data_IF_158620639123
#
_entry.id   IF_158620639123
#
_cell.length_a   1.000
_cell.length_b   1.000
_cell.length_c   1.000
_cell.angle_alpha   90.00
_cell.angle_beta   90.00
_cell.angle_gamma   90.00
#
_symmetry.space_group_name_H-M   'P 1'
#
loop_
_entity.id
_entity.type
_entity.pdbx_description
1 polymer ?
#
# COMPACT_ATOMS: atom_id res chain seq x y z
N UNK A 1 -32.48 39.21 18.27
CA UNK A 1 -32.34 38.26 18.69
C UNK A 1 -32.43 37.18 18.49
N UNK A 2 -31.80 36.33 17.52
CA UNK A 2 -31.61 34.92 18.03
C UNK A 2 -30.29 34.58 18.06
N UNK A 3 -29.78 33.65 19.25
CA UNK A 3 -28.83 33.23 19.52
C UNK A 3 -28.34 32.34 18.87
N UNK A 4 -27.25 31.72 18.10
CA UNK A 4 -26.33 30.62 17.60
C UNK A 4 -25.67 29.89 18.47
N UNK A 5 -25.28 28.75 18.74
CA UNK A 5 -24.96 27.87 19.63
C UNK A 5 -23.79 27.70 18.65
N UNK A 6 -22.89 28.37 19.19
CA UNK A 6 -21.32 27.63 18.83
C UNK A 6 -21.06 26.01 19.27
N UNK A 7 -20.75 25.21 19.01
CA UNK A 7 -20.08 23.76 19.28
C UNK A 7 -18.62 23.87 19.50
N UNK A 8 -18.39 23.65 20.93
CA UNK A 8 -16.62 24.12 21.09
C UNK A 8 -16.65 22.99 20.94
N UNK A 9 -15.43 22.85 19.78
CA UNK A 9 -14.60 21.16 19.51
C UNK A 9 -13.42 21.19 20.60
N UNK A 10 -13.44 20.29 21.24
CA UNK A 10 -11.91 19.74 22.22
C UNK A 10 -11.19 19.54 21.08
N UNK A 11 -9.95 20.33 21.78
CA UNK A 11 -8.50 19.21 20.47
C UNK A 11 -7.41 19.28 21.70
N UNK A 12 -7.46 17.51 21.62
CA UNK A 12 -6.55 16.48 21.99
C UNK A 12 -5.19 17.18 21.66
N UNK A 13 -4.12 17.88 22.77
CA UNK A 13 -2.56 18.02 22.35
C UNK A 13 -2.03 17.15 22.74
N UNK A 14 -0.71 16.05 21.81
CA UNK A 14 -0.28 15.01 22.12
C UNK A 14 1.28 15.60 22.36
N UNK A 15 1.57 16.12 23.21
CA UNK A 15 3.44 16.45 23.36
C UNK A 15 4.19 15.59 22.66
N UNK A 16 4.74 15.70 22.00
CA UNK A 16 6.43 14.98 21.79
C UNK A 16 7.60 15.54 22.75
N UNK A 17 7.81 14.83 23.62
CA UNK A 17 9.13 14.55 24.13
C UNK A 17 10.29 13.72 23.34
N UNK A 18 10.90 14.58 23.37
CA UNK A 18 12.40 13.84 22.75
C UNK A 18 13.72 13.84 23.71
N UNK A 19 14.49 12.27 23.19
CA UNK A 19 15.23 11.88 24.18
C UNK A 19 15.79 10.69 23.23
N UNK A 20 16.21 10.90 22.57
CA UNK A 20 18.09 10.37 23.38
C UNK A 20 18.41 9.19 23.30
N UNK A 21 18.95 8.32 22.95
CA UNK A 21 19.92 7.05 23.55
C UNK A 21 19.75 6.33 24.68
N UNK A 22 19.30 5.00 24.58
CA UNK A 22 19.17 3.76 25.24
C UNK A 22 19.41 3.68 26.91
N UNK A 23 18.84 2.65 27.95
CA UNK A 23 19.32 1.29 27.01
C UNK A 23 17.79 0.44 26.87
N UNK A 24 17.94 -0.39 26.84
CA UNK A 24 17.04 -2.06 25.96
C UNK A 24 17.36 -3.06 27.33
N UNK A 25 17.71 -2.47 28.57
CA UNK A 25 17.63 -3.83 29.45
C UNK A 25 16.50 -3.67 30.46
N UNK A 26 15.61 -2.36 30.61
CA UNK A 26 14.41 -2.27 31.25
C UNK A 26 13.25 -2.60 31.09
N UNK A 27 12.89 -3.13 29.91
CA UNK A 27 11.80 -3.81 29.29
C UNK A 27 11.68 -4.98 29.61
N UNK A 28 12.86 -6.19 29.51
CA UNK A 28 12.48 -8.00 29.70
C UNK A 28 12.47 -7.72 30.77
N UNK A 29 12.16 -7.31 31.79
CA UNK A 29 12.16 -7.52 33.45
C UNK A 29 10.52 -6.73 33.91
N UNK A 30 9.96 -6.08 32.72
CA UNK A 30 8.53 -5.71 33.35
C UNK A 30 7.53 -6.36 32.58
N UNK A 31 8.11 -7.42 31.98
CA UNK A 31 6.72 -8.46 31.31
C UNK A 31 6.93 -9.87 32.38
N UNK A 32 7.94 -9.88 33.19
CA UNK A 32 7.96 -11.14 34.33
C UNK A 32 6.96 -11.28 35.36
N UNK A 33 6.36 -10.12 35.74
CA UNK A 33 5.89 -10.24 37.08
C UNK A 33 4.24 -9.77 36.66
N UNK A 34 3.34 -10.33 36.27
CA UNK A 34 1.73 -10.23 36.50
C UNK A 34 1.11 -11.17 35.78
N UNK A 35 1.46 -12.42 36.74
CA UNK A 35 0.61 -13.54 36.75
C UNK A 35 -0.30 -13.56 37.96
N UNK A 36 -1.57 -13.17 37.71
CA UNK A 36 -2.48 -13.56 38.30
C UNK A 36 -3.20 -14.71 37.95
N UNK A 37 -2.79 -15.77 39.37
CA UNK A 37 -3.82 -17.19 39.47
C UNK A 37 -5.50 -16.75 39.32
N UNK A 38 -5.92 -17.89 38.72
CA UNK A 38 -7.56 -17.66 38.90
C UNK A 38 -8.03 -17.95 39.98
N UNK A 39 -9.03 -17.25 40.87
CA UNK A 39 -10.14 -17.71 41.61
C UNK A 39 -11.67 -17.74 41.01
N UNK A 40 -12.72 -17.99 41.52
CA UNK A 40 -13.24 -19.13 40.98
C UNK A 40 -15.02 -18.67 40.57
N UNK A 41 -15.44 -19.19 39.56
CA UNK A 41 -16.93 -18.68 38.96
C UNK A 41 -17.75 -18.39 39.80
N UNK A 42 -18.57 -17.82 39.94
CA UNK A 42 -19.83 -17.00 39.76
C UNK A 42 -21.14 -17.51 39.06
N UNK A 43 -22.05 -17.98 39.65
CA UNK A 43 -23.14 -18.64 38.69
C UNK A 43 -24.67 -17.78 38.18
N UNK A 44 -25.00 -18.71 37.08
CA UNK A 44 -26.43 -18.26 36.52
C UNK A 44 -26.59 -17.02 35.47
N UNK A 45 -27.02 -17.80 34.46
CA UNK A 45 -27.53 -16.72 33.78
C UNK A 45 -28.77 -18.37 32.67
N UNK A 46 -30.33 -17.89 32.68
CA UNK A 46 -31.20 -18.87 33.12
C UNK A 46 -31.33 -19.79 31.39
N UNK A 47 -31.89 -20.52 32.01
CA UNK A 47 -33.04 -21.26 30.57
C UNK A 47 -33.97 -20.42 29.91
N UNK A 48 -34.17 -20.08 28.42
CA UNK A 48 -35.85 -20.32 28.15
C UNK A 48 -36.35 -21.49 27.86
N UNK A 49 -37.61 -22.07 28.48
CA UNK A 49 -38.87 -23.10 28.11
C UNK A 49 -39.29 -22.21 26.88
N UNK A 50 -39.63 -23.94 26.01
CA UNK A 50 -39.97 -23.82 24.39
C UNK A 50 -41.59 -23.25 24.12
N UNK A 51 -41.71 -23.15 22.52
CA UNK A 51 -43.10 -22.75 22.07
C UNK A 51 -42.74 -22.17 21.07
N UNK A 52 -43.21 -22.48 19.79
CA UNK A 52 -44.16 -23.32 19.16
C UNK A 52 -43.47 -23.47 17.39
N UNK A 53 -43.92 -24.95 17.01
CA UNK A 53 -44.46 -24.87 15.56
C UNK A 53 -45.13 -23.97 15.03
N UNK A 54 -44.10 -23.05 13.47
CA UNK A 54 -44.55 -22.64 12.34
C UNK A 54 -44.29 -23.43 11.12
N UNK A 55 -45.02 -24.14 10.05
CA UNK A 55 -45.14 -24.40 9.10
C UNK A 55 -44.13 -23.32 8.12
N UNK A 56 -43.08 -23.99 7.33
CA UNK A 56 -43.28 -23.36 5.99
C UNK A 56 -43.03 -24.21 5.08
N UNK A 57 -43.54 -24.44 3.52
CA UNK A 57 -43.66 -25.39 2.99
C UNK A 57 -41.97 -25.21 1.66
N UNK A 58 -41.64 -27.07 1.75
CA UNK A 58 -40.56 -27.36 1.22
C UNK A 58 -40.67 -27.75 -0.11
N UNK A 59 -40.28 -26.64 -1.34
CA UNK A 59 -40.34 -26.43 -2.63
C UNK A 59 -39.18 -27.40 -2.92
N UNK A 60 -39.55 -28.31 -4.32
CA UNK A 60 -38.66 -29.15 -4.66
C UNK A 60 -37.27 -28.52 -5.33
N UNK A 61 -36.31 -29.78 -5.22
CA UNK A 61 -34.92 -29.16 -5.83
C UNK A 61 -34.49 -30.55 -5.77
N UNK A 62 -33.97 -31.39 -6.97
CA UNK A 62 -33.23 -32.35 -7.42
C UNK A 62 -32.56 -33.54 -7.46
N UNK A 63 -33.32 -34.67 -7.87
CA UNK A 63 -32.33 -36.01 -8.27
C UNK A 63 -30.90 -36.09 -8.18
N UNK A 64 -30.18 -36.12 -7.11
CA UNK A 64 -28.80 -36.76 -7.92
C UNK A 64 -28.70 -37.48 -7.07
N UNK A 65 -28.31 -38.81 -7.89
CA UNK A 65 -28.65 -40.42 -7.75
C UNK A 65 -27.46 -40.29 -6.85
N UNK A 66 -27.76 -42.05 -5.24
CA UNK A 66 -26.87 -42.15 -4.23
C UNK A 66 -25.15 -42.93 -5.42
N UNK A 67 -24.49 -42.45 -4.74
CA UNK A 67 -23.42 -43.10 -4.46
C UNK A 67 -23.56 -44.82 -4.29
N UNK A 68 -23.00 -45.51 -5.11
CA UNK A 68 -23.70 -46.96 -4.42
C UNK A 68 -22.67 -47.50 -2.99
N UNK A 69 -23.92 -47.87 -2.23
CA UNK A 69 -23.08 -48.28 -0.67
C UNK A 69 -21.91 -49.32 -1.32
N UNK A 70 -20.22 -49.27 -1.04
CA UNK A 70 -19.94 -51.15 -0.79
C UNK A 70 -20.23 -51.74 0.18
N UNK A 71 -20.99 -52.70 -0.36
CA UNK A 71 -21.60 -53.93 0.58
C UNK A 71 -20.38 -53.94 1.45
N UNK A 72 -19.95 -54.14 2.34
CA UNK A 72 -19.03 -54.33 3.19
C UNK A 72 -18.99 -55.95 4.29
N UNK A 73 -18.38 -56.52 3.31
CA UNK A 73 -19.08 -58.44 3.79
C UNK A 73 -18.74 -58.25 5.68
N UNK A 74 -19.58 -59.16 6.06
CA UNK A 74 -19.75 -59.40 7.44
C UNK A 74 -18.77 -60.50 7.48
N UNK A 75 -17.62 -59.73 8.47
CA UNK A 75 -16.77 -61.10 8.90
C UNK A 75 -17.51 -60.91 10.56
N UNK A 76 -18.26 -61.93 11.28
CA UNK A 76 -18.34 -62.07 12.38
C UNK A 76 -17.31 -62.19 13.18
N UNK A 77 -16.58 -61.82 14.01
CA UNK A 77 -15.47 -61.80 15.25
C UNK A 77 -16.61 -62.03 16.46
N UNK A 78 -15.72 -63.14 17.19
CA UNK A 78 -16.11 -63.27 18.81
C UNK A 78 -16.58 -62.27 19.34
N UNK A 79 -17.83 -62.08 20.02
CA UNK A 79 -18.47 -61.34 20.69
C UNK A 79 -17.01 -60.46 21.79
N UNK A 80 -16.77 -59.34 21.63
CA UNK A 80 -16.00 -58.62 22.76
C UNK A 80 -16.36 -59.15 23.84
N UNK A 81 -15.65 -58.87 24.72
CA UNK A 81 -15.75 -58.83 26.11
C UNK A 81 -16.28 -57.58 26.79
N UNK A 82 -16.92 -57.38 27.98
CA UNK A 82 -17.38 -55.92 28.19
C UNK A 82 -16.68 -55.14 28.10
N UNK A 83 -15.08 -55.50 28.47
CA UNK A 83 -14.18 -54.72 29.01
C UNK A 83 -13.43 -54.06 27.32
N UNK A 84 -13.15 -54.70 26.87
CA UNK A 84 -12.67 -55.04 25.20
C UNK A 84 -13.78 -53.63 24.60
N UNK A 85 -15.19 -53.87 25.02
CA UNK A 85 -16.12 -53.23 24.35
C UNK A 85 -16.37 -51.55 24.78
N UNK A 86 -15.90 -51.70 26.47
CA UNK A 86 -15.54 -50.46 27.15
C UNK A 86 -14.44 -49.50 26.80
N UNK A 87 -12.99 -50.58 26.45
CA UNK A 87 -11.70 -50.05 25.52
C UNK A 87 -11.95 -49.30 24.14
N UNK A 88 -12.67 -50.32 23.52
CA UNK A 88 -13.38 -49.63 22.39
C UNK A 88 -13.93 -48.33 22.24
N UNK A 89 -14.98 -48.08 23.15
CA UNK A 89 -15.80 -47.23 22.95
C UNK A 89 -15.05 -46.09 23.94
N UNK A 90 -14.03 -46.03 24.66
CA UNK A 90 -12.86 -45.10 25.32
C UNK A 90 -12.40 -44.84 23.59
N UNK A 91 -11.80 -45.62 22.97
CA UNK A 91 -10.93 -44.93 21.90
C UNK A 91 -11.88 -44.24 20.89
N UNK A 92 -12.78 -44.73 20.45
CA UNK A 92 -13.73 -44.49 19.94
C UNK A 92 -14.45 -42.65 20.70
N UNK A 93 -14.41 -42.48 21.79
CA UNK A 93 -14.83 -41.02 22.35
C UNK A 93 -13.44 -40.58 22.13
N UNK A 94 -12.31 -41.00 22.68
CA UNK A 94 -10.74 -40.32 22.26
C UNK A 94 -10.70 -40.05 20.85
N UNK A 95 -11.24 -40.41 19.66
CA UNK A 95 -11.17 -40.32 18.13
C UNK A 95 -12.09 -39.27 18.00
N UNK A 96 -13.67 -39.43 18.63
CA UNK A 96 -14.59 -38.36 18.48
C UNK A 96 -14.10 -37.07 18.84
N UNK A 97 -13.73 -37.15 19.95
CA UNK A 97 -12.73 -35.66 21.07
C UNK A 97 -11.69 -34.73 20.15
N UNK A 98 -10.62 -36.11 19.25
CA UNK A 98 -9.86 -35.51 18.70
C UNK A 98 -10.37 -34.96 17.67
N UNK A 99 -11.46 -35.59 16.63
CA UNK A 99 -12.10 -34.81 15.16
C UNK A 99 -12.72 -33.32 15.52
N UNK A 100 -13.46 -33.49 17.12
CA UNK A 100 -13.96 -31.81 17.40
C UNK A 100 -13.36 -31.16 17.61
N UNK A 101 -11.69 -31.79 18.16
CA UNK A 101 -11.40 -30.47 18.67
C UNK A 101 -10.41 -30.23 17.08
N UNK A 102 -10.58 -30.94 16.11
CA UNK A 102 -9.81 -30.14 14.91
C UNK A 102 -10.27 -29.62 14.48
N UNK A 103 -11.61 -30.08 13.74
CA UNK A 103 -12.77 -29.27 13.07
C UNK A 103 -12.96 -27.81 13.56
N UNK A 104 -12.97 -27.65 15.06
CA UNK A 104 -13.38 -26.55 15.37
C UNK A 104 -11.89 -25.79 15.52
N UNK A 105 -10.91 -25.81 15.62
CA UNK A 105 -9.51 -25.72 15.10
C UNK A 105 -9.73 -25.34 13.98
N UNK A 106 -9.73 -25.71 12.99
CA UNK A 106 -9.74 -25.59 11.32
C UNK A 106 -10.99 -24.14 10.84
N UNK A 107 -12.37 -24.36 12.03
CA UNK A 107 -13.07 -23.63 11.93
C UNK A 107 -13.02 -22.21 11.74
N UNK A 108 -11.72 -22.56 12.87
CA UNK A 108 -11.31 -20.92 13.61
C UNK A 108 -10.02 -20.75 12.39
N UNK A 109 -8.92 -21.41 12.34
CA UNK A 109 -8.40 -20.63 11.36
C UNK A 109 -8.98 -20.63 10.04
N UNK A 110 -10.04 -21.06 9.10
CA UNK A 110 -10.49 -20.09 8.52
C UNK A 110 -11.14 -19.17 8.85
N UNK A 111 -12.14 -18.83 10.25
CA UNK A 111 -12.54 -17.64 9.85
C UNK A 111 -11.46 -16.35 9.96
N UNK A 112 -10.43 -16.88 10.86
CA UNK A 112 -9.38 -16.30 11.20
C UNK A 112 -8.38 -15.63 9.55
N UNK A 113 -8.53 -16.59 8.69
CA UNK A 113 -7.45 -16.53 7.17
C UNK A 113 -8.91 -15.75 6.54
N UNK A 114 -10.31 -16.39 6.56
CA UNK A 114 -11.19 -15.03 6.01
C UNK A 114 -11.23 -13.54 6.72
N UNK A 115 -10.85 -13.01 7.64
CA UNK A 115 -10.71 -12.13 8.30
C UNK A 115 -9.94 -11.20 8.09
N UNK A 116 -8.67 -11.75 7.73
CA UNK A 116 -7.05 -11.23 7.45
C UNK A 116 -7.09 -10.85 5.61
N UNK A 117 -7.23 -9.30 5.93
CA UNK A 117 -7.55 -8.34 4.02
C UNK A 117 -6.59 -8.61 4.03
N UNK A 118 -5.98 -8.25 2.74
CA UNK A 118 -4.84 -8.43 1.52
C UNK A 118 -3.95 -7.23 2.44
N UNK A 119 -4.27 -5.96 2.74
CA UNK A 119 -3.04 -5.51 3.24
C UNK A 119 -2.98 -5.34 4.89
N UNK A 120 -3.65 -6.66 5.53
CA UNK A 120 -2.79 -6.61 6.97
C UNK A 120 -2.22 -8.31 6.85
N UNK A 121 -2.56 -9.28 5.99
CA UNK A 121 -1.57 -10.23 5.34
C UNK A 121 -0.21 -9.46 4.47
N UNK A 122 -0.26 -8.64 3.81
CA UNK A 122 1.33 -7.83 3.33
C UNK A 122 1.81 -7.34 4.58
N UNK A 123 1.21 -6.73 5.82
CA UNK A 123 2.06 -6.29 6.87
C UNK A 123 2.14 -7.11 7.80
N UNK A 124 1.73 -8.30 7.93
CA UNK A 124 1.98 -9.38 8.93
C UNK A 124 3.23 -9.97 7.84
N UNK A 125 3.37 -10.21 6.45
CA UNK A 125 4.45 -11.09 5.85
C UNK A 125 5.51 -9.60 5.84
N UNK A 126 5.41 -8.43 5.85
CA UNK A 126 6.47 -8.02 6.09
C UNK A 126 6.83 -7.66 7.95
N UNK A 127 6.00 -7.92 8.86
CA UNK A 127 7.06 -8.12 9.97
C UNK A 127 7.41 -9.77 9.96
N UNK A 128 6.91 -10.44 9.53
CA UNK A 128 7.59 -11.70 9.51
C UNK A 128 8.93 -11.57 8.99
N UNK A 129 8.95 -11.34 7.83
CA UNK A 129 10.49 -11.03 7.09
C UNK A 129 11.14 -10.45 7.48
N UNK A 130 11.00 -8.93 8.73
CA UNK A 130 11.35 -8.47 9.15
C UNK A 130 11.72 -8.99 10.88
N UNK A 131 11.44 -10.29 11.17
CA UNK A 131 11.65 -10.49 12.40
C UNK A 131 12.89 -12.08 11.86
N UNK A 132 12.30 -12.66 10.33
CA UNK A 132 13.67 -13.52 10.08
C UNK A 132 15.11 -12.85 9.81
N UNK A 133 14.95 -11.48 9.19
CA UNK A 133 15.55 -10.88 8.70
C UNK A 133 17.00 -10.15 10.23
N UNK A 134 16.06 -9.83 11.51
CA UNK A 134 16.62 -10.11 12.79
C UNK A 134 16.90 -11.30 13.30
N UNK A 135 16.46 -12.43 13.32
CA UNK A 135 16.73 -13.06 13.61
C UNK A 135 17.70 -14.12 12.79
N UNK A 136 18.25 -14.23 11.74
CA UNK A 136 19.66 -14.61 10.99
C UNK A 136 20.51 -13.68 11.52
N UNK A 137 20.47 -11.73 11.43
CA UNK A 137 21.93 -11.34 12.13
C UNK A 137 22.29 -11.67 13.53
N UNK A 138 20.85 -12.24 14.39
CA UNK A 138 21.11 -12.51 16.05
C UNK A 138 21.94 -13.35 15.86
N UNK A 139 21.68 -14.59 14.97
CA UNK A 139 22.38 -16.12 14.86
C UNK A 139 23.83 -15.77 14.28
N UNK A 140 23.88 -14.96 13.27
CA UNK A 140 25.32 -14.06 12.77
C UNK A 140 26.29 -13.40 13.60
N UNK A 141 25.52 -12.71 14.74
CA UNK A 141 26.31 -12.46 16.02
C UNK A 141 26.71 -13.09 16.87
N UNK A 142 25.69 -14.41 17.33
CA UNK A 142 26.27 -15.26 18.24
C UNK A 142 27.45 -16.47 17.78
N UNK A 143 27.59 -15.78 16.07
CA UNK A 143 28.62 -16.86 15.56
C UNK A 143 29.91 -16.06 15.43
N UNK A 144 29.96 -14.93 16.07
CA UNK A 144 30.48 -13.90 15.58
C UNK A 144 31.04 -13.35 14.52
N UNK A 145 30.34 -13.12 13.32
CA UNK A 145 30.43 -12.68 12.11
C UNK A 145 29.86 -11.98 11.51
N UNK A 146 29.26 -10.63 12.58
CA UNK A 146 28.07 -9.94 12.21
C UNK A 146 27.94 -9.44 10.66
N UNK A 147 29.31 -9.39 10.22
CA UNK A 147 29.19 -8.95 8.46
C UNK A 147 29.02 -9.52 7.71
N UNK A 148 28.47 -11.32 7.54
CA UNK A 148 28.25 -12.45 6.86
C UNK A 148 27.07 -12.10 6.17
N UNK A 149 26.22 -11.57 6.91
CA UNK A 149 24.74 -11.98 6.92
C UNK A 149 24.49 -10.31 5.74
N UNK A 150 25.46 -8.80 5.82
CA UNK A 150 25.27 -8.47 4.92
C UNK A 150 26.70 -8.35 3.51
N UNK A 151 27.32 -9.22 3.64
CA UNK A 151 28.41 -9.58 2.39
C UNK A 151 27.80 -10.82 1.59
N UNK A 152 26.92 -11.93 2.34
CA UNK A 152 25.73 -12.63 1.14
C UNK A 152 24.80 -11.80 0.36
N UNK A 153 24.45 -10.82 1.34
CA UNK A 153 23.17 -9.85 0.41
C UNK A 153 23.78 -9.17 -0.68
N UNK A 154 24.93 -8.17 -0.16
CA UNK A 154 26.02 -8.22 -1.75
C UNK A 154 26.36 -9.03 -2.55
N UNK A 155 26.16 -10.08 -2.14
CA UNK A 155 26.88 -10.55 -3.41
C UNK A 155 25.59 -11.50 -3.81
N UNK A 156 24.34 -11.32 -3.61
CA UNK A 156 23.09 -11.60 -4.10
C UNK A 156 23.06 -10.31 -5.30
N UNK A 157 23.30 -9.33 -5.28
CA UNK A 157 23.57 -7.69 -6.39
C UNK A 157 24.16 -8.28 -7.49
N UNK A 158 23.55 -8.24 -8.43
CA UNK A 158 23.64 -8.79 -9.71
C UNK A 158 24.44 -7.52 -10.17
N UNK A 159 25.29 -7.66 -11.10
CA UNK A 159 25.60 -6.11 -11.99
C UNK A 159 24.78 -4.91 -12.52
N UNK A 160 23.63 -5.78 -13.47
CA UNK A 160 22.59 -5.25 -13.40
C UNK A 160 21.62 -4.43 -12.68
N UNK A 161 21.58 -4.86 -12.18
CA UNK A 161 20.84 -4.61 -10.55
C UNK A 161 21.43 -3.28 -10.22
N UNK A 162 23.06 -3.24 -10.22
CA UNK A 162 23.65 -2.34 -9.61
C UNK A 162 23.70 -0.78 -10.56
N UNK A 163 24.14 -1.41 -11.38
CA UNK A 163 23.60 0.22 -12.55
C UNK A 163 22.10 0.63 -12.54
N UNK A 164 21.53 -0.19 -12.78
CA UNK A 164 19.95 0.36 -12.40
C UNK A 164 19.74 0.98 -11.15
N UNK A 165 20.55 0.81 -10.30
CA UNK A 165 19.79 1.43 -8.25
C UNK A 165 21.60 2.73 -8.95
N UNK A 166 22.31 2.92 -9.62
CA UNK A 166 23.20 4.19 -9.91
C UNK A 166 22.48 4.49 -11.05
N UNK A 167 21.68 3.92 -11.58
CA UNK A 167 21.06 4.78 -12.61
C UNK A 167 19.56 5.88 -11.71
N UNK A 168 19.01 5.18 -11.66
CA UNK A 168 18.13 5.62 -10.13
C UNK A 168 18.60 6.58 -9.16
N UNK A 169 20.07 6.64 -8.49
CA UNK A 169 20.32 7.37 -7.70
C UNK A 169 20.85 8.73 -8.15
N UNK A 170 21.57 8.76 -9.75
CA UNK A 170 21.79 9.36 -10.98
C UNK A 170 20.89 10.55 -10.65
N UNK A 171 19.85 9.55 -10.98
CA UNK A 171 18.54 10.56 -11.62
C UNK A 171 17.89 11.11 -10.55
N UNK A 172 17.83 11.08 -9.36
CA UNK A 172 17.49 11.13 -8.02
C UNK A 172 18.33 13.00 -8.00
N UNK A 173 19.81 12.23 -8.02
CA UNK A 173 20.51 13.42 -7.98
C UNK A 173 20.52 14.89 -8.74
N UNK A 174 19.99 14.61 -9.71
CA UNK A 174 19.63 15.42 -10.66
C UNK A 174 18.62 16.20 -10.64
N UNK A 175 17.54 15.63 -9.95
CA UNK A 175 16.02 16.13 -9.92
C UNK A 175 15.90 16.81 -8.25
N UNK A 176 17.31 16.74 -7.07
CA UNK A 176 17.26 17.21 -5.95
C UNK A 176 17.52 18.48 -6.00
N UNK A 177 17.62 19.15 -7.01
CA UNK A 177 18.15 20.57 -7.40
C UNK A 177 16.50 21.40 -7.61
N UNK A 178 16.04 21.51 -6.08
CA UNK A 178 14.79 22.42 -5.86
C UNK A 178 14.96 23.97 -6.06
N UNK A 179 16.15 24.49 -6.66
CA UNK A 179 15.96 26.13 -6.72
C UNK A 179 15.73 26.26 -8.33
N UNK A 180 15.11 27.78 -8.33
CA UNK A 180 14.65 28.32 -9.76
C UNK A 180 15.75 29.13 -10.32
N UNK A 181 15.87 28.35 -11.24
CA UNK A 181 17.11 29.05 -12.19
C UNK A 181 15.98 29.96 -13.26
N UNK A 182 15.33 29.47 -14.29
CA UNK A 182 14.55 30.12 -15.83
C UNK A 182 13.41 29.43 -15.45
N UNK A 183 12.57 29.85 -16.61
CA UNK A 183 10.86 29.20 -16.75
C UNK A 183 11.04 28.88 -17.67
N UNK A 184 11.91 28.54 -18.14
CA UNK A 184 12.05 27.15 -19.44
C UNK A 184 12.68 26.20 -18.68
N UNK A 185 13.82 26.39 -18.06
CA UNK A 185 13.83 24.90 -17.23
C UNK A 185 12.73 24.64 -16.51
N UNK A 186 11.80 25.69 -15.44
CA UNK A 186 11.38 25.00 -14.73
C UNK A 186 9.90 24.16 -15.83
N UNK A 187 9.85 24.92 -16.85
CA UNK A 187 8.32 24.13 -17.94
C UNK A 187 9.68 22.48 -18.20
N UNK A 188 10.33 22.66 -18.22
CA UNK A 188 11.33 21.33 -18.75
C UNK A 188 11.08 20.76 -17.71
N UNK A 189 11.22 20.61 -16.59
CA UNK A 189 11.38 20.36 -15.41
C UNK A 189 9.81 19.34 -14.82
N UNK A 190 8.46 20.19 -15.12
CA UNK A 190 7.34 19.92 -15.22
C UNK A 190 7.18 19.11 -16.33
N UNK A 191 7.18 19.15 -17.48
CA UNK A 191 6.93 18.47 -18.58
C UNK A 191 7.84 16.86 -18.43
N UNK A 192 9.64 16.69 -17.80
CA UNK A 192 9.98 15.83 -17.86
C UNK A 192 9.30 14.86 -16.46
N UNK A 193 8.72 15.30 -15.30
CA UNK A 193 7.63 14.89 -14.72
C UNK A 193 6.42 14.10 -15.11
N UNK A 194 5.54 14.92 -15.83
CA UNK A 194 4.66 14.75 -16.07
C UNK A 194 4.67 13.28 -17.68
N UNK A 195 5.79 13.16 -18.35
CA UNK A 195 6.28 11.91 -18.90
C UNK A 195 6.34 11.12 -18.26
N UNK A 196 6.91 11.11 -16.50
CA UNK A 196 7.33 9.95 -15.95
C UNK A 196 5.67 9.53 -15.51
N UNK A 197 4.49 10.58 -14.93
CA UNK A 197 3.28 10.17 -14.79
C UNK A 197 2.27 9.30 -15.88
N UNK A 198 2.75 10.03 -17.40
CA UNK A 198 1.90 9.17 -18.39
C UNK A 198 2.04 7.92 -18.66
N UNK A 199 0.92 6.81 -18.40
CA UNK A 199 1.13 5.66 -18.60
C UNK A 199 0.37 5.75 -20.58
N UNK A 200 0.98 4.83 -21.06
CA UNK A 200 0.40 4.89 -22.68
C UNK A 200 -0.54 3.38 -22.40
N UNK A 201 -1.37 3.18 -23.12
CA UNK A 201 -2.66 2.56 -23.03
C UNK A 201 -1.90 1.37 -24.19
N UNK A 202 -1.14 0.37 -24.17
CA UNK A 202 -0.50 -0.21 -25.31
C UNK A 202 -1.49 -1.19 -26.01
N UNK A 203 -2.94 -1.14 -25.39
CA UNK A 203 -4.14 -2.40 -26.09
C UNK A 203 -4.94 -1.23 -26.69
N UNK A 204 -5.06 -0.26 -26.91
CA UNK A 204 -5.73 1.05 -27.62
C UNK A 204 -4.88 0.91 -28.75
N UNK A 205 -3.71 1.16 -28.32
CA UNK A 205 -2.60 1.99 -29.45
C UNK A 205 -2.29 0.87 -29.83
N UNK A 206 -2.04 -0.21 -29.66
CA UNK A 206 -1.89 -2.12 -30.82
C UNK A 206 -2.90 -2.18 -31.83
N UNK A 207 -4.15 -2.19 -31.27
CA UNK A 207 -6.14 -2.18 -32.01
C UNK A 207 -5.52 -1.13 -33.17
N UNK A 208 -5.59 0.75 -32.68
CA UNK A 208 -5.16 1.62 -33.73
C UNK A 208 -3.96 1.12 -34.49
N UNK A 209 -2.81 0.70 -34.23
CA UNK A 209 -1.85 0.02 -35.11
C UNK A 209 -2.54 -1.02 -36.11
N UNK A 210 -2.80 -2.10 -35.60
CA UNK A 210 -3.57 -3.12 -36.69
C UNK A 210 -4.66 -2.50 -37.45
N UNK A 211 -5.18 -1.79 -37.18
CA UNK A 211 -6.19 -1.24 -38.06
C UNK A 211 -5.57 -0.43 -39.09
N UNK A 212 -4.80 0.23 -38.67
CA UNK A 212 -3.73 1.07 -39.80
C UNK A 212 -2.91 0.42 -40.50
N UNK A 213 -2.48 -0.92 -40.25
CA UNK A 213 -1.85 -1.52 -41.01
C UNK A 213 -2.77 -2.68 -41.82
N UNK A 214 -4.11 -2.34 -41.69
CA UNK A 214 -5.09 -3.33 -42.08
C UNK A 214 -4.79 -4.99 -41.78
N UNK A 215 -3.82 -4.98 -40.36
CA UNK A 215 -4.04 -6.42 -40.18
C UNK A 215 -5.47 -7.02 -39.20
N UNK A 216 -5.21 -7.99 -39.11
CA UNK A 216 -6.58 -8.93 -38.50
C UNK A 216 -6.57 -8.17 -37.39
N UNK A 217 -8.16 -7.33 -36.44
CA UNK A 217 -8.01 -7.59 -35.04
C UNK A 217 -7.52 -8.29 -34.18
N UNK A 218 -6.19 -8.68 -32.98
CA UNK A 218 -5.71 -8.95 -32.32
C UNK A 218 -4.22 -9.71 -32.63
N UNK A 219 -3.53 -9.40 -34.16
CA UNK A 219 -2.64 -9.83 -34.64
C UNK A 219 -1.16 -9.47 -33.95
N UNK A 220 -1.23 -7.71 -33.42
CA UNK A 220 -0.52 -7.05 -32.57
C UNK A 220 -0.50 -8.23 -30.96
N UNK A 221 -1.32 -8.19 -30.52
CA UNK A 221 -1.97 -8.36 -29.41
C UNK A 221 -1.75 -9.81 -28.95
N UNK A 222 -2.13 -10.82 -30.24
CA UNK A 222 -1.47 -12.42 -29.81
C UNK A 222 -0.06 -12.67 -29.71
N UNK A 223 0.49 -13.34 -28.65
CA UNK A 223 1.69 -13.99 -28.40
C UNK A 223 1.77 -14.90 -29.82
N UNK A 224 1.84 -14.98 -31.08
CA UNK A 224 2.13 -16.07 -32.15
C UNK A 224 3.31 -15.76 -32.86
N UNK A 225 4.26 -16.59 -32.40
CA UNK A 225 5.73 -16.37 -32.72
C UNK A 225 6.24 -16.73 -34.18
N UNK A 226 5.51 -16.76 -34.94
CA UNK A 226 5.69 -17.45 -36.45
C UNK A 226 4.89 -16.65 -37.42
N UNK A 227 4.40 -15.99 -37.64
CA UNK A 227 3.37 -15.10 -38.72
C UNK A 227 4.24 -14.04 -39.57
N UNK A 228 4.95 -14.10 -40.43
CA UNK A 228 5.94 -13.52 -41.14
C UNK A 228 5.07 -13.04 -42.25
N UNK A 229 4.01 -12.72 -42.43
CA UNK A 229 3.13 -11.84 -43.07
C UNK A 229 3.76 -10.51 -43.80
N UNK A 230 4.35 -10.28 -45.15
CA UNK A 230 4.62 -9.18 -45.76
C UNK A 230 3.52 -8.47 -46.25
N UNK A 231 3.35 -7.33 -45.85
CA UNK A 231 1.79 -6.66 -46.24
C UNK A 231 1.63 -6.21 -47.70
N UNK A 232 1.28 -6.94 -48.56
CA UNK A 232 0.79 -6.86 -50.47
C UNK A 232 -0.45 -6.05 -50.38
N UNK A 233 -1.00 -4.87 -50.10
CA UNK A 233 -2.04 -3.89 -50.53
C UNK A 233 -0.77 -2.27 -50.49
N UNK A 234 -1.06 -1.44 -51.62
CA UNK A 234 -0.81 -0.38 -51.80
C UNK A 234 -1.97 0.45 -51.02
N UNK A 235 -3.02 0.24 -50.31
CA UNK A 235 -3.83 1.01 -49.36
C UNK A 235 -3.03 0.61 -47.97
N UNK A 236 -2.13 -0.71 -47.77
CA UNK A 236 -1.87 -0.72 -46.54
C UNK A 236 -0.46 -0.37 -46.64
N UNK A 237 0.15 0.19 -47.41
CA UNK A 237 1.17 1.32 -47.65
C UNK A 237 0.53 2.88 -46.96
N UNK A 238 -0.21 3.17 -47.71
CA UNK A 238 -1.03 4.14 -47.76
C UNK A 238 -1.36 4.56 -46.14
N UNK A 239 -2.02 3.12 -45.38
CA UNK A 239 -2.60 3.50 -44.21
C UNK A 239 -1.39 3.12 -43.15
N UNK A 240 -0.54 2.52 -43.43
CA UNK A 240 0.71 2.51 -42.38
C UNK A 240 1.68 4.09 -42.42
N UNK A 241 1.22 4.40 -43.96
CA UNK A 241 1.86 6.18 -43.78
C UNK A 241 0.72 6.94 -43.06
N UNK A 242 -0.23 6.77 -42.99
CA UNK A 242 -1.20 7.80 -42.41
C UNK A 242 -1.30 7.45 -40.88
N UNK A 243 -0.47 6.05 -40.28
CA UNK A 243 -0.25 6.01 -38.85
C UNK A 243 1.09 6.85 -38.37
N UNK A 244 2.23 6.69 -39.53
CA UNK A 244 3.61 7.50 -39.06
C UNK A 244 3.46 8.16 -40.05
N UNK A 245 3.06 9.76 -39.57
CA UNK A 245 2.71 10.61 -40.52
C UNK A 245 4.26 11.40 -40.33
N UNK A 246 4.54 11.88 -40.99
CA UNK A 246 5.56 12.98 -41.13
C UNK A 246 4.90 14.86 -40.93
N UNK A 247 5.56 15.29 -40.65
CA UNK A 247 5.73 17.12 -41.12
C UNK A 247 5.11 17.39 -42.54
N UNK A 248 5.72 16.69 -43.04
CA UNK A 248 4.60 17.24 -44.75
C UNK A 248 3.61 16.41 -44.78
N UNK A 249 3.12 15.65 -44.35
CA UNK A 249 1.62 15.11 -44.36
C UNK A 249 0.59 16.21 -44.54
N UNK A 250 -0.15 16.09 -45.41
CA UNK A 250 -1.67 17.02 -45.11
C UNK A 250 -2.46 16.55 -44.44
N UNK A 251 -2.84 15.45 -44.17
CA UNK A 251 -4.09 14.76 -43.19
C UNK A 251 -3.88 15.66 -41.67
N UNK A 252 -4.71 16.59 -41.59
CA UNK A 252 -4.25 17.35 -40.01
C UNK A 252 -6.10 17.26 -39.88
N UNK A 253 -6.34 16.87 -38.18
CA UNK A 253 -7.49 17.08 -37.71
C UNK A 253 -8.55 16.08 -37.76
N UNK A 254 -7.91 15.16 -38.60
CA UNK A 254 -9.45 13.83 -38.82
C UNK A 254 -9.46 13.17 -37.35
N UNK A 255 -8.55 13.43 -36.35
CA UNK A 255 -8.82 12.70 -35.32
C UNK A 255 -9.96 12.89 -34.34
N UNK A 256 -10.65 12.35 -33.78
CA UNK A 256 -11.79 12.64 -32.85
C UNK A 256 -11.62 11.69 -31.51
N UNK A 257 -10.99 12.10 -30.35
CA UNK A 257 -10.63 11.69 -29.63
C UNK A 257 -12.41 11.22 -28.67
N UNK A 258 -12.42 9.85 -28.13
CA UNK A 258 -13.03 9.32 -27.51
C UNK A 258 -13.21 10.37 -26.05
N UNK A 259 -14.61 10.37 -25.56
CA UNK A 259 -14.84 11.24 -24.16
C UNK A 259 -14.16 10.93 -23.66
N UNK A 260 -13.77 9.49 -22.91
CA UNK A 260 -12.80 8.70 -22.26
C UNK A 260 -11.27 9.59 -22.38
N UNK A 261 -10.87 10.00 -23.58
CA UNK A 261 -9.48 10.26 -23.40
C UNK A 261 -9.56 11.67 -23.28
N UNK A 262 -10.60 12.84 -23.16
CA UNK A 262 -11.22 13.80 -22.90
C UNK A 262 -10.59 13.89 -21.88
N UNK A 263 -11.62 13.14 -20.94
CA UNK A 263 -11.89 13.49 -19.29
C UNK A 263 -10.55 12.83 -18.77
N UNK A 264 -9.07 11.95 -19.13
CA UNK A 264 -8.18 11.48 -19.00
C UNK A 264 -7.32 13.10 -18.60
N UNK A 265 -7.21 13.64 -20.11
CA UNK A 265 -6.62 15.01 -19.95
C UNK A 265 -7.09 16.25 -19.00
N UNK A 266 -8.57 16.53 -19.09
CA UNK A 266 -9.20 17.46 -18.39
C UNK A 266 -9.06 17.08 -16.76
N UNK A 267 -9.02 15.60 -16.31
CA UNK A 267 -8.78 15.13 -14.81
C UNK A 267 -6.96 15.56 -14.46
N UNK A 268 -6.34 15.36 -15.20
CA UNK A 268 -4.63 15.52 -15.09
C UNK A 268 -4.46 17.51 -15.75
N UNK A 269 -5.71 18.47 -16.24
CA UNK A 269 -5.50 19.55 -15.75
C UNK A 269 -6.03 20.12 -14.58
N UNK A 270 -7.21 19.83 -14.04
CA UNK A 270 -7.34 19.90 -12.46
C UNK A 270 -6.47 19.31 -11.57
N UNK A 271 -5.59 18.28 -11.67
CA UNK A 271 -4.33 17.98 -10.72
C UNK A 271 -3.94 18.92 -10.95
N UNK A 272 -3.16 19.61 -12.25
CA UNK A 272 -2.02 20.62 -12.32
C UNK A 272 -2.56 21.96 -11.98
N UNK A 273 -3.71 22.40 -11.99
CA UNK A 273 -3.88 23.61 -11.19
C UNK A 273 -4.12 23.70 -9.79
N UNK A 274 -4.81 22.16 -9.18
CA UNK A 274 -4.32 22.17 -7.46
C UNK A 274 -2.98 21.85 -7.21
N UNK A 275 -2.01 21.53 -8.01
CA UNK A 275 -0.56 21.44 -7.57
C UNK A 275 -0.13 23.27 -7.65
N UNK A 276 -0.54 23.56 -8.85
CA UNK A 276 0.07 24.90 -8.89
C UNK A 276 -0.98 25.85 -7.37
N UNK A 277 -2.05 26.04 -7.16
CA UNK A 277 -2.28 26.59 -6.06
C UNK A 277 -1.72 26.06 -4.73
N UNK A 278 -1.18 24.52 -4.69
CA UNK A 278 -0.51 24.37 -3.53
C UNK A 278 0.91 24.68 -3.84
N UNK A 279 1.41 25.34 -4.62
CA UNK A 279 2.85 25.68 -4.57
C UNK A 279 3.19 25.95 -3.98
N UNK A 280 3.06 27.23 -3.44
CA UNK A 280 3.03 28.40 -2.30
C UNK A 280 2.60 28.01 -1.01
N UNK A 281 3.22 27.12 -0.49
CA UNK A 281 2.43 26.57 1.07
C UNK A 281 3.14 28.13 2.08
N UNK A 282 1.71 28.44 2.98
CA UNK A 282 1.71 29.00 4.30
C UNK A 282 2.97 27.92 4.98
N UNK A 283 4.15 28.65 5.65
CA UNK A 283 5.14 27.57 6.66
C UNK A 283 4.05 27.88 8.30
N UNK A 284 3.92 26.44 8.64
CA UNK A 284 3.93 26.50 9.89
C UNK A 284 4.00 27.22 11.27
N UNK A 285 5.39 27.60 11.09
CA UNK A 285 6.77 28.06 11.85
C UNK A 285 5.85 29.71 11.91
N UNK A 286 5.25 30.30 10.83
CA UNK A 286 4.83 31.87 10.87
C UNK A 286 4.18 32.49 11.66
N UNK A 287 3.36 31.48 12.53
CA UNK A 287 2.05 31.83 13.31
C UNK A 287 1.89 32.53 14.36
N UNK A 288 2.98 32.08 15.31
CA UNK A 288 2.58 32.80 16.91
C UNK A 288 4.10 32.78 17.89
N UNK A 289 5.48 32.28 17.10
CA UNK A 289 5.98 31.98 18.69
C UNK A 289 7.73 33.25 18.52
N UNK A 290 6.92 34.57 18.11
CA UNK A 290 8.16 35.65 17.77
C UNK A 290 7.55 37.08 18.29
N UNK A 291 8.61 37.72 18.48
CA UNK A 291 8.34 39.05 18.62
C UNK A 291 7.53 39.71 17.49
N UNK A 292 6.49 40.54 17.30
CA UNK A 292 5.20 40.93 15.96
C UNK A 292 6.28 42.15 16.00
N UNK A 293 7.01 42.14 14.88
CA UNK A 293 7.59 43.55 13.94
C UNK A 293 6.78 44.09 13.43
N UNK A 294 4.98 43.58 13.24
CA UNK A 294 4.61 44.56 12.04
C UNK A 294 3.09 44.71 12.95
N UNK A 295 2.59 46.02 12.18
CA UNK A 295 1.16 46.56 12.33
C UNK A 295 0.20 46.11 11.41
N UNK A 296 0.59 45.41 9.94
CA UNK A 296 -0.66 45.02 8.74
C UNK A 296 0.60 44.34 8.53
N UNK A 297 -0.64 43.31 7.64
CA UNK A 297 -0.43 41.89 6.84
C UNK A 297 0.53 42.08 6.09
N UNK A 298 0.57 43.42 5.11
CA UNK A 298 1.02 43.71 3.83
C UNK A 298 3.42 44.06 4.28
N UNK A 299 3.32 44.98 5.85
CA UNK A 299 4.41 45.09 6.50
C UNK A 299 4.63 43.77 6.92
N UNK A 300 4.44 42.82 7.03
CA UNK A 300 4.15 41.55 7.41
C UNK A 300 4.95 40.88 6.42
N UNK A 301 4.56 41.34 5.22
CA UNK A 301 5.28 40.84 3.91
C UNK A 301 6.49 41.36 3.46
N UNK A 302 6.38 42.47 3.77
CA UNK A 302 7.62 43.58 3.85
C UNK A 302 9.28 43.01 4.40
N UNK A 303 9.01 43.34 6.03
CA UNK A 303 9.71 42.74 7.17
C UNK A 303 10.68 41.61 6.88
N UNK A 304 9.40 40.53 6.27
CA UNK A 304 9.91 39.28 5.46
C UNK A 304 10.89 39.21 4.48
N UNK A 305 10.45 40.18 3.50
CA UNK A 305 11.29 40.30 2.36
C UNK A 305 12.72 40.94 2.74
N UNK A 306 12.91 41.92 4.19
CA UNK A 306 13.67 42.47 3.91
C UNK A 306 15.02 41.50 4.91
N UNK A 307 14.41 40.87 6.16
CA UNK A 307 14.61 39.09 6.43
C UNK A 307 16.04 38.46 5.67
N UNK A 308 15.19 38.16 4.73
CA UNK A 308 15.70 37.50 3.73
C UNK A 308 16.57 38.00 2.80
N UNK A 309 17.16 39.30 3.04
CA UNK A 309 18.08 39.76 2.34
C UNK A 309 19.19 40.18 3.26
N UNK A 310 19.21 40.73 4.40
CA UNK A 310 19.70 41.25 5.67
C UNK A 310 19.64 40.66 6.78
N UNK A 311 19.57 39.57 6.69
CA UNK A 311 19.54 38.95 8.62
C UNK A 311 20.86 38.18 8.64
N UNK A 312 21.39 38.20 7.36
CA UNK A 312 22.51 37.59 7.14
C UNK A 312 23.62 38.72 7.77
N UNK A 313 23.67 39.51 7.64
CA UNK A 313 24.39 41.06 8.10
C UNK A 313 24.25 41.54 9.20
N UNK A 314 22.81 41.97 9.46
CA UNK A 314 22.19 42.52 10.89
C UNK A 314 21.99 41.35 11.77
N UNK A 315 22.93 40.27 12.14
CA UNK A 315 22.56 39.26 12.87
C UNK A 315 23.49 39.99 14.51
N UNK A 316 24.56 40.59 14.02
CA UNK A 316 25.05 41.18 15.73
C UNK A 316 24.35 42.01 15.84
N UNK A 317 23.85 42.76 15.30
CA UNK A 317 23.01 44.46 15.80
C UNK A 317 21.46 43.86 16.63
N UNK A 318 21.22 42.62 16.06
CA UNK A 318 19.59 42.16 16.48
C UNK A 318 19.91 41.49 17.54
N UNK A 319 21.09 40.77 17.78
CA UNK A 319 21.50 39.89 19.05
C UNK A 319 21.84 41.24 20.37
N UNK A 320 22.31 42.12 19.77
CA UNK A 320 22.83 43.61 20.80
C UNK A 320 21.54 44.03 21.67
N UNK A 321 20.59 44.35 20.52
CA UNK A 321 19.30 44.80 21.00
C UNK A 321 18.61 43.71 21.62
N UNK A 322 18.67 42.25 21.74
CA UNK A 322 18.46 41.56 22.26
C UNK A 322 19.00 41.15 23.92
N UNK A 323 19.64 41.64 23.58
CA UNK A 323 20.92 41.68 24.65
C UNK A 323 21.38 43.33 25.53
N UNK A 324 20.04 43.90 25.51
CA UNK A 324 19.55 45.18 25.71
C UNK A 324 21.41 46.26 25.46
N UNK A 325 21.56 46.38 24.23
CA UNK A 325 22.11 47.58 23.65
C UNK A 325 23.69 47.53 24.58
N UNK A 326 24.56 46.86 25.07
CA UNK A 326 25.57 46.36 25.54
C UNK A 326 26.62 46.55 24.28
N UNK A 327 27.22 47.23 23.92
CA UNK A 327 28.06 46.59 22.64
C UNK A 327 29.36 45.81 22.77
#
# INVERSE_FOLDING_TARGET
MPATRSSKKKAAAKGKKKAVEEPVEEVVEQVAEEVPEPEPAPASVPEPEPAADEDVPMEEEPSVPEPETPTSAAVAGPSLTMEERKAKLEELKKRRAASHKANRVSLVEESARASVSAREAARLEKQRKLAEMLRTKADAEERGDPDAVERAKNWEWTIEENDNWEKKKARKARRADFQFHDDADAARKRYKKDLDLIKPDLVEYNRQKELAMGLAPGALTGFNSNDQMVPTAAEQQQAAENLYRDANTLIYGDNKPSEEQIDRVVSKLARDKEKKAKFSRKRANEQDDGIVDYINSSNKVFNKKIARYYDKYTHEIKASFERGTAL
#
